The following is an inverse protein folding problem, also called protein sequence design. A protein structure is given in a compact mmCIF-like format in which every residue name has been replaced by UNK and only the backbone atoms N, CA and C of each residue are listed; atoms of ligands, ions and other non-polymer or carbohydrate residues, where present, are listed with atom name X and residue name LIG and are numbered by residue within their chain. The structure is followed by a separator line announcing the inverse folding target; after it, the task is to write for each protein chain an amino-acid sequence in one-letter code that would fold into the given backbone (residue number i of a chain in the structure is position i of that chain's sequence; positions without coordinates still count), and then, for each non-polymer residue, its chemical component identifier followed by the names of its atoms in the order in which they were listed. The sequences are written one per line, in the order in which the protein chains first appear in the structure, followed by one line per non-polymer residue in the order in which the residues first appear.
data_IF_048299606701
#
_entry.id   IF_048299606701
#
_cell.length_a   1.000
_cell.length_b   1.000
_cell.length_c   1.000
_cell.angle_alpha   90.00
_cell.angle_beta   90.00
_cell.angle_gamma   90.00
#
_symmetry.space_group_name_H-M   'P 1'
#
loop_
_entity.id
_entity.type
_entity.pdbx_description
1 polymer ?
#
# COMPACT_ATOMS: atom_id res chain seq x y z
N UNK A 1 26.79 8.05 17.15
CA UNK A 1 26.63 6.78 16.92
C UNK A 1 25.76 6.23 16.29
N UNK A 2 26.15 5.50 15.11
CA UNK A 2 25.22 4.67 14.19
C UNK A 2 25.04 3.56 15.00
N UNK A 3 24.13 2.95 15.74
CA UNK A 3 23.82 1.67 16.29
C UNK A 3 23.30 0.64 15.24
N UNK A 4 24.29 0.37 14.71
CA UNK A 4 24.39 -1.22 14.16
C UNK A 4 23.16 -2.37 14.49
N UNK A 5 21.63 -1.88 14.01
CA UNK A 5 20.72 -2.93 13.98
C UNK A 5 21.31 -4.19 13.00
N UNK A 6 21.60 -5.43 14.03
CA UNK A 6 21.83 -6.21 13.07
C UNK A 6 20.50 -6.45 12.73
N UNK A 7 19.75 -6.60 11.28
CA UNK A 7 18.71 -7.10 11.09
C UNK A 7 18.67 -8.76 11.19
N UNK A 8 17.90 -9.04 12.04
CA UNK A 8 17.32 -10.21 12.13
C UNK A 8 16.72 -10.57 10.98
N UNK A 9 16.71 -11.14 9.79
CA UNK A 9 15.70 -11.47 8.75
C UNK A 9 14.76 -12.70 9.60
N UNK A 10 13.76 -12.40 9.90
CA UNK A 10 12.57 -13.03 10.18
C UNK A 10 12.76 -14.18 9.49
N UNK A 11 12.53 -15.40 9.83
CA UNK A 11 12.82 -16.49 8.88
C UNK A 11 11.50 -16.26 7.54
N UNK A 12 11.46 -16.73 6.66
CA UNK A 12 10.69 -16.66 5.37
C UNK A 12 9.21 -16.33 5.65
N UNK A 13 8.59 -15.26 6.29
CA UNK A 13 7.48 -15.42 6.27
C UNK A 13 6.71 -15.64 5.80
N UNK A 14 6.95 -15.87 4.44
CA UNK A 14 6.09 -15.67 2.95
C UNK A 14 6.01 -16.63 2.32
N UNK A 15 6.82 -17.83 2.65
CA UNK A 15 7.50 -18.99 1.93
C UNK A 15 6.13 -20.16 1.25
N UNK A 16 5.89 -20.08 0.10
CA UNK A 16 4.95 -20.46 -0.48
C UNK A 16 3.43 -19.87 -0.54
N UNK A 17 3.95 -18.76 -0.28
CA UNK A 17 2.47 -17.35 -0.69
C UNK A 17 3.00 -16.82 -1.79
N UNK A 18 2.07 -16.11 -2.12
CA UNK A 18 1.73 -15.40 -3.26
C UNK A 18 1.05 -14.05 -3.33
N UNK A 19 1.67 -12.80 -3.61
CA UNK A 19 1.02 -11.50 -2.86
C UNK A 19 1.07 -10.88 -4.24
N UNK A 20 0.12 -10.43 -4.45
CA UNK A 20 -0.45 -9.38 -5.45
C UNK A 20 -0.15 -7.34 -4.75
N UNK A 21 0.73 -7.11 -5.33
CA UNK A 21 1.10 -5.67 -4.75
C UNK A 21 0.45 -4.28 -6.18
N UNK A 22 -0.56 -3.97 -5.67
CA UNK A 22 -0.60 -2.97 -6.84
C UNK A 22 -0.03 -1.51 -6.23
N UNK A 23 0.28 -0.27 -7.67
CA UNK A 23 1.48 0.05 -7.44
C UNK A 23 2.77 0.05 -6.92
N UNK A 24 3.18 -1.42 -7.25
CA UNK A 24 4.26 -1.76 -7.14
C UNK A 24 5.48 -1.82 -8.10
N UNK A 25 5.17 -1.34 -8.62
CA UNK A 25 6.47 -0.51 -9.22
C UNK A 25 7.15 0.34 -8.93
N UNK A 26 7.01 1.40 -8.03
CA UNK A 26 7.35 2.66 -7.54
C UNK A 26 7.41 2.85 -5.79
N UNK A 27 8.21 3.65 -5.18
CA UNK A 27 7.83 4.03 -4.19
C UNK A 27 7.91 2.86 -2.94
N UNK A 28 6.68 3.48 -2.63
CA UNK A 28 6.53 2.24 -0.90
C UNK A 28 6.03 0.46 -1.47
N UNK A 29 5.25 0.74 -2.82
CA UNK A 29 4.43 -0.35 -3.42
C UNK A 29 6.00 -1.55 -3.91
N UNK A 30 7.24 -0.95 -4.74
CA UNK A 30 8.07 -1.67 -5.25
C UNK A 30 9.37 -2.33 -3.95
N UNK A 31 9.64 -1.24 -2.88
CA UNK A 31 9.91 -1.95 -1.89
C UNK A 31 9.38 -3.04 -0.86
N UNK A 32 8.03 -2.86 -0.66
CA UNK A 32 7.03 -3.80 -0.42
C UNK A 32 7.54 -5.48 -1.04
N UNK A 33 7.85 -5.30 -2.74
CA UNK A 33 7.57 -6.23 -3.44
C UNK A 33 9.03 -7.00 -3.29
N UNK A 34 10.09 -6.59 -3.24
CA UNK A 34 11.29 -6.54 -2.87
C UNK A 34 11.58 -7.24 -1.42
N UNK A 35 10.95 -6.71 -0.51
CA UNK A 35 10.66 -7.06 0.65
C UNK A 35 10.43 -8.27 1.08
N UNK A 36 9.09 -8.42 0.51
CA UNK A 36 7.97 -9.86 0.33
C UNK A 36 8.79 -11.07 0.16
N UNK A 37 9.74 -10.97 -0.87
CA UNK A 37 10.15 -11.55 -2.08
C UNK A 37 11.37 -11.86 -0.96
N UNK A 38 12.00 -10.97 -0.53
CA UNK A 38 13.19 -11.21 0.75
C UNK A 38 13.00 -12.39 1.92
N UNK A 39 11.76 -12.55 1.91
CA UNK A 39 11.18 -13.54 2.83
C UNK A 39 10.61 -14.83 2.17
N UNK A 40 10.60 -15.14 1.05
CA UNK A 40 10.46 -16.35 0.34
C UNK A 40 8.65 -16.08 -0.27
N UNK A 41 8.17 -15.03 -0.23
CA UNK A 41 6.58 -14.77 -1.34
C UNK A 41 7.05 -14.65 -2.74
N UNK A 42 6.74 -15.24 -3.58
CA UNK A 42 6.21 -15.15 -4.73
C UNK A 42 5.58 -13.62 -5.41
N UNK A 43 6.04 -13.10 -6.11
CA UNK A 43 5.42 -11.70 -5.92
C UNK A 43 4.59 -10.88 -7.64
N UNK A 44 3.58 -10.94 -7.77
CA UNK A 44 2.89 -10.04 -8.69
C UNK A 44 2.96 -8.92 -8.70
N UNK A 45 3.31 -7.73 -9.35
CA UNK A 45 3.42 -6.35 -9.51
C UNK A 45 2.34 -6.07 -9.99
N UNK A 46 1.45 -5.12 -10.08
CA UNK A 46 0.82 -3.99 -10.92
C UNK A 46 0.52 -2.75 -10.62
N UNK A 47 0.62 -2.60 -11.96
CA UNK A 47 1.02 -1.10 -12.08
C UNK A 47 0.93 -0.23 -12.96
N UNK A 48 0.85 1.09 -13.90
CA UNK A 48 0.05 1.79 -14.87
C UNK A 48 1.78 1.49 -16.08
N UNK A 49 2.65 1.81 -15.21
CA UNK A 49 3.80 1.96 -15.75
C UNK A 49 4.70 1.10 -16.34
N UNK A 50 4.80 0.67 -17.66
CA UNK A 50 5.10 -0.85 -17.97
C UNK A 50 6.51 -0.84 -18.01
N UNK A 51 7.31 0.23 -17.86
CA UNK A 51 8.49 0.09 -17.74
C UNK A 51 9.56 -0.04 -16.58
N UNK A 52 9.09 0.58 -15.56
CA UNK A 52 9.06 0.40 -14.37
C UNK A 52 8.34 -1.17 -13.66
N UNK A 53 7.50 -1.48 -14.04
CA UNK A 53 7.49 -2.64 -14.02
C UNK A 53 8.28 -3.80 -14.48
N UNK A 54 8.51 -3.87 -15.61
CA UNK A 54 10.08 -4.78 -16.29
C UNK A 54 11.19 -4.21 -15.20
N UNK A 55 11.44 -3.15 -14.83
CA UNK A 55 12.48 -3.04 -13.92
C UNK A 55 12.54 -3.66 -12.88
N UNK A 56 11.48 -3.76 -12.23
CA UNK A 56 10.86 -4.12 -10.63
C UNK A 56 11.24 -5.49 -10.60
N UNK A 57 10.17 -6.10 -11.80
CA UNK A 57 10.39 -7.76 -12.03
C UNK A 57 11.64 -8.09 -12.13
N UNK A 58 12.55 -7.64 -13.09
CA UNK A 58 13.89 -8.01 -13.78
C UNK A 58 14.62 -8.30 -12.68
N UNK A 59 14.53 -6.84 -11.14
CA UNK A 59 15.36 -6.90 -9.50
C UNK A 59 14.77 -7.81 -9.12
N UNK A 60 13.56 -8.38 -8.89
CA UNK A 60 13.20 -9.54 -8.18
C UNK A 60 14.03 -10.82 -8.85
N UNK A 61 13.90 -10.94 -10.03
CA UNK A 61 14.21 -12.02 -10.64
C UNK A 61 16.08 -12.46 -10.49
N UNK A 62 16.38 -11.42 -10.42
CA UNK A 62 18.07 -11.33 -10.13
C UNK A 62 18.32 -11.19 -8.47
N UNK A 63 17.17 -11.34 -7.84
CA UNK A 63 17.44 -11.77 -6.61
C UNK A 63 16.75 -13.29 -6.28
N UNK A 64 16.83 -14.03 -7.18
CA UNK A 64 16.26 -15.16 -6.86
C UNK A 64 14.67 -14.96 -6.82
N UNK A 65 13.95 -13.95 -6.61
CA UNK A 65 12.71 -13.94 -6.34
C UNK A 65 11.64 -14.75 -7.92
N UNK A 66 10.44 -15.29 -7.52
CA UNK A 66 9.65 -15.84 -8.13
C UNK A 66 8.59 -14.35 -8.09
N UNK A 67 8.33 -13.85 -9.52
CA UNK A 67 7.89 -12.62 -9.96
C UNK A 67 6.97 -12.48 -10.77
N UNK A 68 6.35 -11.61 -11.35
CA UNK A 68 5.49 -11.50 -12.76
C UNK A 68 5.21 -10.01 -12.50
N UNK A 69 4.83 -9.27 -13.49
CA UNK A 69 4.47 -8.05 -13.65
C UNK A 69 2.74 -8.18 -14.81
N UNK A 70 1.91 -7.27 -14.83
CA UNK A 70 1.20 -6.75 -15.29
C UNK A 70 1.34 -5.06 -15.42
N UNK A 71 0.41 -4.54 -16.28
CA UNK A 71 0.22 -3.57 -16.68
C UNK A 71 -1.64 -2.73 -16.38
N UNK A 72 -1.72 -2.30 -15.31
CA UNK A 72 -2.71 -2.67 -14.38
C UNK A 72 -3.50 -1.25 -14.16
N UNK A 73 -4.12 -0.73 -14.53
CA UNK A 73 -5.47 0.77 -14.03
C UNK A 73 -5.92 -0.10 -12.94
N UNK A 74 -5.58 0.15 -11.87
CA UNK A 74 -7.01 -0.41 -10.91
C UNK A 74 -8.78 0.17 -10.94
N UNK A 75 -8.83 1.49 -11.99
CA UNK A 75 -9.90 2.05 -11.93
C UNK A 75 -10.58 0.74 -13.02
N UNK A 76 -10.23 -0.17 -13.81
CA UNK A 76 -10.85 -1.07 -15.11
C UNK A 76 -10.78 -2.15 -14.26
N UNK A 77 -12.13 -2.58 -13.38
CA UNK A 77 -12.32 -3.50 -12.81
C UNK A 77 -12.01 -5.06 -13.78
N UNK A 78 -12.07 -4.87 -15.08
CA UNK A 78 -12.43 -5.65 -16.29
C UNK A 78 -10.76 -6.35 -16.20
N UNK A 79 -9.95 -5.24 -16.37
CA UNK A 79 -8.35 -5.29 -16.88
C UNK A 79 -7.92 -6.28 -15.14
N UNK A 80 -8.24 -5.81 -14.28
CA UNK A 80 -7.93 -6.28 -12.71
C UNK A 80 -8.57 -7.56 -12.78
N UNK A 81 -9.14 -7.97 -12.79
CA UNK A 81 -9.91 -9.70 -13.15
C UNK A 81 -8.88 -10.33 -14.02
N UNK A 82 -8.85 -9.71 -15.03
CA UNK A 82 -7.93 -10.69 -15.96
C UNK A 82 -6.69 -11.00 -15.80
N UNK A 83 -6.27 -9.76 -15.09
CA UNK A 83 -4.38 -9.85 -14.31
C UNK A 83 -4.64 -10.89 -13.22
N UNK A 84 -5.41 -10.61 -11.96
CA UNK A 84 -5.41 -11.33 -10.77
C UNK A 84 -5.90 -12.76 -11.22
N UNK A 85 -6.39 -13.60 -12.22
CA UNK A 85 -7.03 -14.59 -13.05
C UNK A 85 -5.57 -15.21 -13.64
N UNK A 86 -5.01 -13.86 -14.23
CA UNK A 86 -3.73 -14.50 -14.76
C UNK A 86 -2.11 -14.52 -13.67
N UNK A 87 -2.27 -14.27 -12.92
CA UNK A 87 -1.87 -14.82 -11.77
C UNK A 87 -1.37 -15.81 -10.65
N UNK A 88 -3.04 -15.72 -10.49
CA UNK A 88 -3.57 -17.47 -9.95
C UNK A 88 -3.38 -18.47 -11.02
N UNK A 89 -3.35 -18.24 -12.30
CA UNK A 89 -3.18 -19.58 -13.26
C UNK A 89 -1.65 -19.55 -13.30
N UNK A 90 -0.28 -18.59 -13.26
CA UNK A 90 0.84 -18.78 -13.41
C UNK A 90 1.24 -19.39 -11.78
N UNK A 91 0.85 -19.16 -10.59
CA UNK A 91 1.39 -19.34 -9.79
C UNK A 91 0.93 -20.41 -8.87
N UNK A 92 -1.10 -21.03 -9.15
CA UNK A 92 -1.71 -21.78 -8.83
C UNK A 92 -2.78 -21.09 -7.41
N UNK A 93 -2.20 -20.38 -6.97
CA UNK A 93 -2.93 -19.46 -5.87
C UNK A 93 -2.46 -17.92 -5.57
N UNK A 94 -3.31 -17.44 -4.47
CA UNK A 94 -3.37 -15.79 -4.78
C UNK A 94 -3.72 -16.46 -2.95
N UNK A 95 -2.41 -15.65 -1.62
CA UNK A 95 -2.56 -15.81 -0.58
C UNK A 95 -3.04 -14.37 -0.03
N UNK A 96 -2.17 -13.27 -0.47
CA UNK A 96 -2.02 -11.76 0.08
C UNK A 96 -2.38 -10.79 -1.07
N UNK A 97 -3.19 -9.76 -1.17
CA UNK A 97 -3.30 -8.45 -1.84
C UNK A 97 -2.67 -7.67 -0.80
N UNK A 98 -2.29 -6.25 -1.55
CA UNK A 98 -1.10 -4.98 -1.17
C UNK A 98 -1.80 -3.89 -1.78
N UNK A 99 -3.39 -3.41 -1.61
CA UNK A 99 -3.58 -2.52 -2.26
C UNK A 99 -3.02 -1.12 -1.89
N UNK A 100 -1.82 -0.99 -2.44
CA UNK A 100 -0.93 0.24 -2.56
C UNK A 100 -1.42 1.01 -4.03
N UNK A 101 -1.73 0.61 -5.03
CA UNK A 101 -1.84 1.62 -5.95
C UNK A 101 -2.81 3.06 -4.93
N UNK A 102 -2.32 3.92 -5.42
CA UNK A 102 -3.12 5.69 -5.26
C UNK A 102 -2.36 6.60 -5.03
N UNK A 103 -2.51 7.54 -4.26
CA UNK A 103 -2.34 9.05 -3.93
C UNK A 103 -2.91 10.29 -4.43
N UNK A 104 -2.42 11.01 -4.16
CA UNK A 104 -3.22 12.70 -4.65
C UNK A 104 -3.04 12.90 -6.53
N UNK A 105 -2.10 11.63 -7.12
CA UNK A 105 -2.02 12.01 -8.46
C UNK A 105 -1.86 13.92 -8.65
N UNK A 106 -1.32 14.50 -8.04
CA UNK A 106 -1.12 15.49 -8.63
C UNK A 106 -2.18 16.98 -8.64
N UNK A 107 -3.09 16.27 -8.12
CA UNK A 107 -4.14 17.15 -7.79
C UNK A 107 -4.35 18.64 -7.17
N UNK A 108 -4.85 19.61 -7.49
CA UNK A 108 -4.13 20.80 -5.97
C UNK A 108 -4.53 20.60 -5.03
N UNK A 109 -4.28 21.55 -4.10
CA UNK A 109 -4.17 21.19 -2.53
C UNK A 109 -5.58 22.42 -2.42
N UNK A 110 -5.55 23.27 -2.69
CA UNK A 110 -6.60 24.70 -2.24
C UNK A 110 -8.05 24.10 -3.14
N UNK A 111 -8.93 24.48 -2.12
CA UNK A 111 -10.26 23.87 -2.53
C UNK A 111 -10.54 24.54 -3.74
N UNK A 112 -10.09 26.10 -3.74
CA UNK A 112 -10.71 26.65 -4.86
C UNK A 112 -10.17 26.51 -6.38
N UNK A 113 -9.46 26.09 -6.45
CA UNK A 113 -8.54 25.39 -7.57
C UNK A 113 -8.42 23.72 -8.16
N UNK A 114 -9.86 23.26 -7.02
CA UNK A 114 -10.38 21.30 -7.29
C UNK A 114 -10.94 21.48 -7.92
N UNK A 115 -10.93 20.73 -9.15
CA UNK A 115 -12.23 20.72 -10.01
C UNK A 115 -12.75 19.44 -9.62
N UNK A 116 -14.15 19.14 -9.97
CA UNK A 116 -15.11 17.87 -9.83
C UNK A 116 -13.85 16.76 -10.56
N UNK A 117 -13.33 16.72 -11.55
CA UNK A 117 -12.54 16.05 -12.36
C UNK A 117 -11.28 15.21 -11.20
N UNK A 118 -10.64 16.15 -11.02
CA UNK A 118 -10.27 15.98 -9.79
C UNK A 118 -10.44 15.05 -9.05
N UNK A 119 -11.49 15.35 -8.18
CA UNK A 119 -11.79 14.60 -7.11
C UNK A 119 -12.56 13.48 -7.59
N UNK A 120 -12.86 13.14 -8.97
CA UNK A 120 -13.29 12.06 -9.47
C UNK A 120 -12.09 10.72 -9.73
N UNK A 121 -11.01 11.50 -10.39
CA UNK A 121 -10.09 10.62 -10.30
C UNK A 121 -9.44 10.53 -9.53
N UNK A 122 -9.15 10.95 -8.10
CA UNK A 122 -8.80 10.71 -6.92
C UNK A 122 -9.66 9.89 -6.06
N UNK A 123 -10.64 9.76 -6.08
CA UNK A 123 -11.45 8.71 -5.76
C UNK A 123 -11.91 7.53 -6.33
N UNK A 124 -11.44 7.34 -7.96
CA UNK A 124 -11.60 6.12 -8.61
C UNK A 124 -10.48 5.51 -8.45
N UNK A 125 -9.00 5.89 -7.90
CA UNK A 125 -8.05 5.38 -8.34
C UNK A 125 -8.02 4.68 -7.07
N UNK A 126 -8.16 5.59 -5.85
CA UNK A 126 -7.84 5.34 -4.19
C UNK A 126 -9.49 4.32 -3.79
N UNK A 127 -10.42 4.79 -3.89
CA UNK A 127 -11.24 3.96 -3.76
C UNK A 127 -12.15 2.79 -4.22
N UNK A 128 -12.02 3.15 -5.39
CA UNK A 128 -12.78 2.23 -6.40
C UNK A 128 -11.79 0.95 -6.41
N UNK A 129 -10.84 1.65 -7.43
CA UNK A 129 -9.21 1.05 -7.28
C UNK A 129 -9.07 -0.03 -6.48
N UNK A 130 -8.86 0.47 -5.11
CA UNK A 130 -9.03 -0.77 -4.08
C UNK A 130 -10.53 -2.01 -3.51
N UNK A 131 -11.45 -1.32 -4.28
CA UNK A 131 -12.27 -2.02 -4.16
C UNK A 131 -12.63 -2.88 -5.25
N UNK A 132 -11.90 -2.53 -6.17
CA UNK A 132 -11.66 -3.92 -7.60
C UNK A 132 -10.73 -4.88 -7.57
N UNK A 133 -9.64 -4.30 -6.64
CA UNK A 133 -8.79 -5.40 -6.44
C UNK A 133 -8.98 -6.56 -5.43
N UNK A 134 -9.78 -5.70 -4.35
CA UNK A 134 -10.26 -6.82 -2.99
C UNK A 134 -11.22 -7.67 -4.15
N UNK A 135 -12.23 -7.36 -5.21
CA UNK A 135 -13.57 -7.78 -4.65
C UNK A 135 -12.38 -8.89 -6.28
N UNK A 136 -11.66 -8.91 -7.20
CA UNK A 136 -10.95 -9.79 -7.77
C UNK A 136 -10.50 -10.84 -6.99
N UNK A 137 -9.64 -10.47 -5.90
CA UNK A 137 -8.65 -11.13 -5.34
C UNK A 137 -9.59 -12.23 -4.03
N UNK A 138 -10.76 -11.51 -3.67
CA UNK A 138 -11.35 -12.53 -2.76
C UNK A 138 -11.81 -13.66 -3.22
N UNK A 139 -12.45 -13.69 -4.18
CA UNK A 139 -12.68 -15.85 -4.59
C UNK A 139 -11.20 -16.58 -4.63
N UNK A 140 -10.12 -16.29 -4.95
CA UNK A 140 -9.19 -16.76 -5.02
C UNK A 140 -8.28 -16.57 -3.37
N UNK A 141 -8.59 -16.00 -2.67
CA UNK A 141 -7.91 -16.09 -1.58
C UNK A 141 -9.16 -17.12 -0.44
N UNK A 142 -10.37 -17.37 -0.63
CA UNK A 142 -10.80 -18.19 -0.11
C UNK A 142 -10.93 -19.51 -0.74
N UNK A 143 -10.82 -19.58 -2.14
CA UNK A 143 -9.71 -20.81 -2.41
C UNK A 143 -8.39 -21.33 -1.67
N UNK A 144 -8.05 -20.38 -1.23
CA UNK A 144 -6.45 -20.96 -0.56
C UNK A 144 -6.74 -21.37 0.48
N UNK A 145 -7.96 -21.14 1.60
CA UNK A 145 -8.04 -21.44 2.71
C UNK A 145 -8.13 -20.62 3.30
N UNK A 146 -8.07 -19.04 3.06
CA UNK A 146 -7.91 -17.72 3.77
C UNK A 146 -6.68 -16.70 3.14
N UNK A 147 -6.53 -15.77 3.61
CA UNK A 147 -5.47 -14.58 3.44
C UNK A 147 -5.71 -13.40 4.07
N UNK A 148 -4.39 -12.47 3.27
CA UNK A 148 -4.23 -11.28 3.69
C UNK A 148 -4.87 -10.01 3.26
N UNK A 149 -5.44 -9.25 3.33
CA UNK A 149 -5.08 -7.81 2.38
C UNK A 149 -5.06 -7.02 3.03
N UNK A 150 -3.98 -5.96 2.67
CA UNK A 150 -3.34 -4.66 3.41
C UNK A 150 -4.23 -3.74 2.40
N UNK A 151 -4.67 -2.75 2.87
CA UNK A 151 -4.78 -1.71 2.45
C UNK A 151 -4.09 -0.55 2.90
N UNK A 152 -4.29 0.92 2.11
CA UNK A 152 -3.13 1.99 2.56
C UNK A 152 -4.56 3.44 2.41
N UNK A 153 -5.01 3.41 3.85
CA UNK A 153 -5.03 5.25 4.35
C UNK A 153 -3.95 5.95 4.02
N UNK A 154 -3.95 6.84 5.13
CA UNK A 154 -3.10 7.96 5.62
C UNK A 154 -3.43 8.73 6.68
N UNK A 155 -2.26 9.46 7.06
CA UNK A 155 -2.58 10.74 8.16
C UNK A 155 -3.24 11.46 7.53
N UNK A 156 -3.27 11.54 6.50
CA UNK A 156 -4.69 13.08 6.09
C UNK A 156 -5.65 12.29 6.09
N UNK A 157 -6.38 10.97 6.02
CA UNK A 157 -7.57 10.56 6.14
C UNK A 157 -7.63 10.50 7.98
N UNK A 158 -7.46 10.85 8.33
CA UNK A 158 -7.25 10.30 9.98
C UNK A 158 -7.33 12.00 10.26
N UNK A 159 -6.59 12.80 10.14
CA UNK A 159 -6.40 14.33 10.34
C UNK A 159 -6.11 14.85 9.27
N UNK A 160 -6.20 16.32 9.52
CA UNK A 160 -5.10 17.15 8.46
C UNK A 160 -3.98 17.20 8.02
N UNK A 161 -3.72 17.32 6.62
CA UNK A 161 -2.48 17.78 6.39
C UNK A 161 -2.29 18.70 5.38
N UNK A 162 -1.02 19.69 5.93
CA UNK A 162 -0.85 20.43 5.03
C UNK A 162 -0.32 19.91 3.49
N UNK A 163 0.14 19.30 3.00
CA UNK A 163 0.30 18.61 1.86
C UNK A 163 -0.37 17.74 0.88
N UNK A 164 -1.59 17.88 1.34
CA UNK A 164 -2.53 17.30 0.30
C UNK A 164 -3.70 17.75 0.40
N UNK A 165 -4.85 18.08 -0.54
CA UNK A 165 -5.84 18.33 -0.75
C UNK A 165 -7.53 17.59 -0.58
N UNK A 166 -8.08 18.75 -0.33
CA UNK A 166 -9.69 17.78 0.25
C UNK A 166 -10.38 16.19 -0.89
N UNK A 167 -9.89 16.35 -1.84
CA UNK A 167 -10.03 14.76 -2.72
C UNK A 167 -8.86 13.53 -2.50
N UNK A 168 -7.96 13.76 -1.77
CA UNK A 168 -6.95 12.83 -0.98
C UNK A 168 -7.45 12.53 0.18
N UNK A 169 -7.91 13.49 1.23
CA UNK A 169 -8.49 13.16 2.64
C UNK A 169 -9.71 12.83 2.43
N UNK A 170 -10.58 12.81 1.78
CA UNK A 170 -11.86 12.15 1.40
C UNK A 170 -11.64 10.90 0.68
N UNK A 171 -10.88 10.34 0.17
CA UNK A 171 -10.37 9.01 -0.44
C UNK A 171 -9.87 7.97 0.56
N UNK A 172 -8.85 8.87 1.42
CA UNK A 172 -8.38 7.93 2.76
C UNK A 172 -8.89 7.51 3.75
N UNK A 173 -10.06 8.27 4.22
CA UNK A 173 -11.11 8.28 5.22
C UNK A 173 -11.96 7.20 4.54
N UNK A 174 -12.24 7.25 3.08
CA UNK A 174 -13.25 6.55 2.85
C UNK A 174 -12.67 5.07 3.02
N UNK A 175 -11.08 4.46 2.86
CA UNK A 175 -10.59 3.31 2.82
C UNK A 175 -11.12 3.05 4.47
N UNK A 176 -10.61 3.80 5.24
CA UNK A 176 -11.14 3.04 6.95
C UNK A 176 -12.32 2.16 6.96
N UNK A 177 -13.55 3.01 5.83
CA UNK A 177 -14.78 2.36 6.09
C UNK A 177 -14.84 1.03 5.32
N UNK A 178 -14.15 0.97 3.91
CA UNK A 178 -14.21 -0.31 3.49
C UNK A 178 -13.41 -0.83 4.46
N UNK A 179 -12.05 -0.74 4.74
CA UNK A 179 -11.40 -1.81 5.43
C UNK A 179 -12.21 -2.49 6.58
N UNK A 180 -12.91 -1.93 7.11
CA UNK A 180 -13.66 -2.42 8.60
C UNK A 180 -15.19 -3.01 8.22
N UNK A 181 -16.09 -3.03 6.75
CA UNK A 181 -16.75 -3.38 6.58
C UNK A 181 -16.46 -4.83 5.24
N UNK A 182 -15.18 -4.90 4.70
CA UNK A 182 -14.81 -5.76 4.18
C UNK A 182 -14.17 -6.66 4.87
N UNK A 183 -13.62 -6.68 6.03
CA UNK A 183 -13.02 -7.29 7.01
C UNK A 183 -14.01 -8.40 8.10
N UNK A 184 -15.40 -7.59 8.15
CA UNK A 184 -16.42 -8.38 8.34
C UNK A 184 -16.85 -9.12 7.70
N UNK A 185 -16.80 -8.93 6.51
CA UNK A 185 -17.79 -9.92 5.58
C UNK A 185 -16.81 -11.39 4.98
N UNK A 186 -15.52 -10.60 5.15
CA UNK A 186 -14.47 -11.60 4.29
C UNK A 186 -13.89 -12.76 6.18
N UNK A 187 -14.21 -12.02 7.02
CA UNK A 187 -13.63 -12.36 8.04
C UNK A 187 -13.91 -14.22 8.73
N UNK A 188 -15.57 -14.15 7.89
CA UNK A 188 -15.61 -16.29 8.08
C UNK A 188 -15.33 -16.99 7.08
N UNK A 189 -14.49 -16.28 5.70
CA UNK A 189 -13.99 -17.16 5.39
C UNK A 189 -12.33 -17.34 5.49
N UNK A 190 -11.93 -16.80 6.75
CA UNK A 190 -10.40 -16.90 7.17
C UNK A 190 -9.57 -15.83 6.06
N UNK A 191 -10.07 -15.06 6.36
CA UNK A 191 -9.35 -13.29 5.29
C UNK A 191 -9.21 -12.20 6.55
N UNK A 192 -7.62 -11.71 6.49
CA UNK A 192 -8.02 -10.81 7.42
C UNK A 192 -7.59 -9.03 6.50
N UNK A 193 -8.37 -8.43 6.89
CA UNK A 193 -8.47 -6.78 6.34
C UNK A 193 -8.00 -5.81 7.18
N UNK A 194 -7.01 -5.30 6.61
CA UNK A 194 -6.04 -4.23 7.56
C UNK A 194 -5.29 -2.97 6.86
N UNK A 195 -5.80 -1.80 7.70
CA UNK A 195 -5.03 -0.96 6.88
C UNK A 195 -4.16 -0.22 7.43
N UNK A 196 -3.01 -0.19 6.74
CA UNK A 196 -1.88 1.12 7.46
C UNK A 196 -2.34 2.56 6.93
N UNK A 197 -1.68 3.58 7.84
CA UNK A 197 -2.08 4.99 7.64
C UNK A 197 -0.64 5.13 7.41
N UNK A 198 -0.24 5.86 6.99
CA UNK A 198 0.92 6.04 6.61
C UNK A 198 1.33 7.96 7.24
N UNK A 199 2.20 8.27 7.42
CA UNK A 199 2.55 9.71 7.69
C UNK A 199 3.02 10.30 6.27
N UNK A 200 4.13 11.28 6.39
CA UNK A 200 4.91 11.44 4.99
C UNK A 200 6.20 10.27 4.96
N UNK A 201 6.30 9.70 4.37
CA UNK A 201 7.27 9.01 3.52
C UNK A 201 7.70 9.68 2.30
N UNK A 202 9.14 10.49 2.45
CA UNK A 202 9.67 10.60 1.07
C UNK A 202 9.42 9.27 -0.19
N UNK A 203 9.38 9.27 -1.11
CA UNK A 203 9.67 8.66 -1.91
C UNK A 203 10.06 9.42 -3.15
N UNK A 204 10.37 8.90 -4.47
CA UNK A 204 11.16 10.26 -5.24
C UNK A 204 10.52 11.78 -5.47
N UNK A 205 9.02 11.36 -6.02
CA UNK A 205 8.30 12.18 -6.47
C UNK A 205 7.89 12.92 -4.66
N UNK A 206 7.44 12.55 -3.83
CA UNK A 206 7.30 13.02 -2.60
C UNK A 206 8.52 13.60 -2.04
N UNK A 207 9.48 13.66 -2.40
CA UNK A 207 10.99 14.46 -2.19
C UNK A 207 11.03 15.56 -2.59
N UNK A 208 10.79 15.82 -3.98
CA UNK A 208 10.56 17.01 -4.67
C UNK A 208 9.59 17.74 -4.42
N UNK A 209 8.19 17.51 -4.14
CA UNK A 209 6.78 18.25 -3.41
C UNK A 209 7.44 18.53 -1.85
N UNK A 210 8.27 17.97 -1.19
CA UNK A 210 8.76 18.37 -0.18
C UNK A 210 9.95 19.39 0.04
N UNK A 211 10.89 19.14 -1.27
CA UNK A 211 12.41 20.41 -0.91
C UNK A 211 11.05 21.84 -1.82
N UNK A 212 10.34 22.28 -2.58
CA UNK A 212 9.68 22.74 -2.59
C UNK A 212 8.64 23.47 -1.93
N UNK A 213 8.29 23.14 -0.60
CA UNK A 213 7.82 23.34 0.40
C UNK A 213 8.44 24.64 0.97
N UNK A 214 8.09 25.49 1.31
CA UNK A 214 8.68 26.83 2.23
C UNK A 214 9.28 26.53 3.39
N UNK A 215 10.15 26.85 3.54
CA UNK A 215 11.01 26.05 4.87
C UNK A 215 9.96 26.56 6.12
N UNK A 216 9.27 27.31 6.35
CA UNK A 216 8.10 26.97 7.35
C UNK A 216 7.42 25.72 7.47
N UNK A 217 6.90 25.67 6.30
CA UNK A 217 5.72 24.01 5.91
C UNK A 217 6.88 23.07 6.28
N UNK A 218 8.37 23.03 5.67
CA UNK A 218 9.02 22.05 6.11
C UNK A 218 9.12 22.07 7.69
N UNK A 219 9.32 23.07 8.35
CA UNK A 219 9.72 22.91 9.77
C UNK A 219 8.25 22.58 10.42
N UNK A 220 6.91 22.93 9.92
CA UNK A 220 5.87 22.39 11.03
C UNK A 220 5.47 20.86 10.77
N UNK A 221 6.01 20.49 9.46
CA UNK A 221 5.85 18.90 9.26
C UNK A 221 6.75 18.44 10.03
N UNK A 222 8.03 19.08 10.07
CA UNK A 222 9.00 18.25 11.30
C UNK A 222 8.39 17.95 12.27
N UNK A 223 8.40 19.22 12.81
CA UNK A 223 8.00 20.05 14.10
C UNK A 223 6.78 19.14 14.39
N UNK A 224 5.74 18.26 13.63
CA UNK A 224 4.82 17.83 14.55
C UNK A 224 5.01 16.19 14.62
N UNK A 225 6.24 15.88 14.07
CA UNK A 225 6.67 14.51 14.40
C UNK A 225 7.39 14.36 15.83
N UNK A 226 7.19 13.68 16.99
CA UNK A 226 7.33 13.24 18.32
C UNK A 226 9.13 12.48 18.10
N UNK A 227 9.08 11.55 16.96
CA UNK A 227 10.02 11.06 16.82
C UNK A 227 11.55 12.06 16.40
N UNK A 228 10.92 13.12 15.70
CA UNK A 228 11.84 13.80 15.42
C UNK A 228 12.67 13.90 14.07
N UNK A 229 12.24 13.01 13.28
CA UNK A 229 12.73 12.74 11.66
C UNK A 229 11.59 12.46 10.69
N UNK A 230 12.30 12.28 9.75
CA UNK A 230 11.16 12.30 8.44
C UNK A 230 11.70 10.67 9.13
N UNK A 231 10.78 9.21 8.28
CA UNK A 231 10.88 7.89 8.45
C UNK A 231 11.55 7.51 7.18
N UNK A 232 12.17 6.23 7.26
CA UNK A 232 12.82 5.48 6.12
C UNK A 232 11.71 4.43 5.91
N UNK A 233 11.89 4.65 3.94
CA UNK A 233 10.50 3.17 3.88
C UNK A 233 10.94 1.96 4.27
N UNK A 234 11.88 1.91 4.75
CA UNK A 234 11.55 0.14 5.41
C UNK A 234 10.22 0.26 6.96
N UNK A 235 10.29 1.71 7.56
CA UNK A 235 9.77 1.41 8.38
C UNK A 235 8.31 1.60 8.09
N UNK A 236 7.94 1.60 6.96
CA UNK A 236 6.44 1.43 6.63
C UNK A 236 6.24 -0.29 6.11
N UNK A 237 7.18 -0.66 5.22
CA UNK A 237 7.16 -1.35 4.76
C UNK A 237 6.87 -2.60 6.07
N UNK A 238 7.71 -2.96 7.04
CA UNK A 238 7.56 -4.20 8.60
C UNK A 238 6.20 -4.00 8.97
N UNK A 239 5.68 -2.97 8.98
CA UNK A 239 4.41 -2.83 9.46
C UNK A 239 3.65 -3.63 8.74
N UNK A 240 3.51 -2.97 6.83
CA UNK A 240 2.45 -3.71 6.07
C UNK A 240 2.97 -5.31 5.85
N UNK A 241 4.12 -6.19 6.27
CA UNK A 241 4.50 -7.61 6.26
C UNK A 241 3.93 -7.82 7.63
N UNK A 242 4.18 -7.34 8.62
CA UNK A 242 3.48 -7.62 9.52
C UNK A 242 2.16 -8.33 9.62
N UNK A 243 1.13 -6.74 9.06
CA UNK A 243 0.11 -7.09 8.47
C UNK A 243 -0.55 -8.20 7.65
N UNK A 244 0.64 -8.43 6.75
CA UNK A 244 0.44 -9.69 5.63
C UNK A 244 0.31 -10.96 6.25
N UNK A 245 1.19 -11.21 7.09
CA UNK A 245 2.16 -12.20 7.79
C UNK A 245 0.77 -13.12 8.71
N UNK A 246 1.27 -14.47 9.01
CA UNK A 246 0.65 -14.93 9.76
C UNK A 246 0.81 -14.43 11.62
N UNK A 247 1.67 -13.47 11.66
CA UNK A 247 1.72 -12.63 13.06
C UNK A 247 0.95 -12.24 13.34
N UNK A 248 0.26 -11.20 12.50
CA UNK A 248 -1.18 -10.76 13.11
C UNK A 248 -2.25 -11.56 13.00
N UNK A 249 -2.40 -12.77 12.52
CA UNK A 249 -3.48 -13.66 12.57
C UNK A 249 -4.74 -13.18 13.73
N UNK A 250 -4.95 -12.76 14.27
CA UNK A 250 -5.78 -12.34 15.08
C UNK A 250 -6.01 -10.93 15.26
N UNK A 251 -5.62 -10.17 13.68
CA UNK A 251 -5.73 -8.61 13.67
C UNK A 251 -6.66 -9.00 12.31
N UNK A 252 -7.72 -7.89 12.55
CA UNK A 252 -8.47 -7.76 11.23
C UNK A 252 -9.57 -6.00 11.53
N UNK A 253 -9.80 -5.35 10.51
CA UNK A 253 -10.55 -4.72 10.85
C UNK A 253 -9.53 -3.02 11.27
N UNK A 254 -8.25 -3.65 12.05
CA UNK A 254 -7.57 -2.33 12.29
C UNK A 254 -7.19 -1.67 11.62
N UNK A 255 -6.88 -0.27 12.06
CA UNK A 255 -5.78 0.59 11.31
C UNK A 255 -4.39 0.86 11.79
N UNK A 256 -3.12 0.82 11.38
CA UNK A 256 -1.90 0.88 12.41
C UNK A 256 -1.41 2.08 11.68
N UNK A 257 -1.60 3.22 12.60
CA UNK A 257 -1.00 4.38 12.14
C UNK A 257 1.07 4.35 12.47
N UNK A 258 1.45 4.93 11.21
CA UNK A 258 2.91 4.71 10.83
C UNK A 258 3.50 5.88 10.72
N UNK A 259 3.46 6.70 11.66
CA UNK A 259 3.36 8.34 11.40
C UNK A 259 4.79 9.27 11.97
N UNK A 260 5.29 8.26 13.09
CA UNK A 260 6.26 9.02 13.94
C UNK A 260 5.40 9.77 15.01
N UNK A 261 4.68 9.33 15.14
CA UNK A 261 3.26 10.02 16.47
C UNK A 261 2.99 11.18 16.26
N UNK A 262 2.83 12.14 15.15
CA UNK A 262 2.38 12.93 14.65
C UNK A 262 0.90 13.00 14.44
N UNK A 263 0.01 12.07 14.33
CA UNK A 263 -1.34 11.81 14.64
C UNK A 263 -1.22 10.37 15.55
N UNK A 264 -2.09 10.44 16.62
CA UNK A 264 -2.31 9.40 17.84
C UNK A 264 -3.41 9.18 17.96
N UNK A 265 -4.24 8.50 17.75
CA UNK A 265 -5.67 7.89 18.00
C UNK A 265 -6.16 7.98 19.12
N UNK A 266 -6.79 8.66 19.83
CA UNK A 266 -7.41 8.03 20.93
C UNK A 266 -8.18 7.26 21.22
#
# INVERSE_FOLDING_TARGET
MATNRSIIHPAARFTNKVAIVTGGAGGLGRQICLSLGAEGGKVAVFDTNSEAIEQTVADLIAAGIDAVGHPVDVRDSATVTAAVGAVAAYFGRIDILIAAAGGSLATPRDLADISPADLDLVIDVNVKGTFNCAQAVVPHLINAGGGAIVTFSSIGGRSTSPVTGVPYAAAKAAILGLTRRLAKEVGPAGIRVNAVAPGLFLTGRLQGMFDELAESDRAEVLGGIPLGRMPELQECVDPVLFLASDQSSYITGAVLDVNGGRFMAG
#
